data_IF_109101192093
#
_entry.id   IF_109101192093
#
_cell.length_a   1.000
_cell.length_b   1.000
_cell.length_c   1.000
_cell.angle_alpha   90.00
_cell.angle_beta   90.00
_cell.angle_gamma   90.00
#
_symmetry.space_group_name_H-M   'P 1'
#
loop_
_entity.id
_entity.type
_entity.pdbx_description
1 polymer ?
#
# COMPACT_ATOMS: atom_id res chain seq x y z
N UNK A 1 -19.48 14.29 44.61
CA UNK A 1 -20.26 14.34 43.13
C UNK A 1 -19.24 13.94 42.46
N UNK A 2 -18.90 13.24 41.89
CA UNK A 2 -17.75 13.07 40.77
C UNK A 2 -18.16 12.88 39.53
N UNK A 3 -17.52 13.79 38.72
CA UNK A 3 -17.65 14.08 37.74
C UNK A 3 -17.09 12.44 36.84
N UNK A 4 -17.67 11.48 35.62
CA UNK A 4 -16.91 10.69 35.62
C UNK A 4 -15.69 10.74 34.58
N UNK A 5 -14.73 9.47 34.44
CA UNK A 5 -13.43 9.87 33.76
C UNK A 5 -14.21 9.50 32.28
N UNK A 6 -14.25 10.55 31.54
CA UNK A 6 -14.76 10.11 30.06
C UNK A 6 -12.96 9.65 29.41
N UNK A 7 -13.09 8.48 29.42
CA UNK A 7 -11.77 7.96 28.12
C UNK A 7 -11.72 8.35 26.90
N UNK A 8 -10.89 9.79 26.49
CA UNK A 8 -10.02 9.41 25.69
C UNK A 8 -11.09 9.04 23.98
N UNK A 9 -11.50 9.39 23.09
CA UNK A 9 -10.80 9.63 21.57
C UNK A 9 -9.64 10.71 21.17
N UNK A 10 -8.73 9.98 21.80
CA UNK A 10 -7.53 10.95 20.79
C UNK A 10 -7.38 10.06 19.68
N UNK A 11 -8.00 10.92 18.80
CA UNK A 11 -8.11 10.30 17.04
C UNK A 11 -6.34 10.23 17.18
N UNK A 12 -5.66 9.25 17.06
CA UNK A 12 -5.04 8.96 17.01
C UNK A 12 -4.16 8.78 15.08
N UNK A 13 -3.85 10.23 14.79
CA UNK A 13 -3.01 9.81 14.18
C UNK A 13 -1.91 9.41 13.76
N UNK A 14 -2.34 8.43 13.96
CA UNK A 14 -1.08 6.92 14.07
C UNK A 14 0.13 7.40 12.78
N UNK A 15 1.17 7.67 13.70
CA UNK A 15 1.93 7.94 13.01
C UNK A 15 2.87 6.81 12.19
N UNK A 16 2.25 6.57 10.85
CA UNK A 16 2.89 5.60 10.37
C UNK A 16 4.94 5.87 10.33
N UNK A 17 5.29 5.22 11.06
CA UNK A 17 6.57 6.19 11.15
C UNK A 17 7.54 4.81 9.76
N UNK A 18 6.81 3.52 9.67
CA UNK A 18 7.24 2.41 8.76
C UNK A 18 6.49 2.11 8.13
N UNK A 19 6.21 1.48 6.49
CA UNK A 19 5.25 0.99 5.94
C UNK A 19 5.10 1.40 4.36
N UNK A 20 4.14 0.95 3.69
CA UNK A 20 4.21 1.69 2.05
C UNK A 20 2.62 1.56 2.05
N UNK A 21 2.38 2.43 0.87
CA UNK A 21 0.95 2.54 0.32
C UNK A 21 0.86 2.47 -0.96
N UNK A 22 0.44 1.65 -1.67
CA UNK A 22 0.52 1.77 -3.31
C UNK A 22 -0.68 1.90 -3.59
N UNK A 23 -1.07 2.96 -4.49
CA UNK A 23 -2.66 3.32 -4.98
C UNK A 23 -2.60 3.37 -6.38
N UNK A 24 -3.28 2.38 -6.84
CA UNK A 24 -3.29 1.75 -8.21
C UNK A 24 -4.85 2.92 -8.74
N UNK A 25 -4.68 3.11 -10.20
CA UNK A 25 -6.04 3.99 -10.72
C UNK A 25 -5.83 3.70 -12.13
N UNK A 26 -6.68 3.84 -12.96
CA UNK A 26 -7.22 4.17 -14.47
C UNK A 26 -7.86 2.57 -15.02
N UNK A 27 -7.88 3.33 -16.58
CA UNK A 27 -9.26 2.00 -16.82
C UNK A 27 -8.63 0.22 -17.14
N UNK A 28 -7.29 0.74 -17.18
CA UNK A 28 -6.36 -0.90 -16.93
C UNK A 28 -7.51 -1.69 -15.66
N UNK A 29 -7.51 -1.03 -15.01
CA UNK A 29 -7.60 -1.87 -13.87
C UNK A 29 -9.33 -2.56 -13.98
N UNK A 30 -9.98 -1.73 -14.69
CA UNK A 30 -11.01 -2.63 -15.36
C UNK A 30 -10.93 -3.90 -16.08
N UNK A 31 -10.43 -4.40 -16.91
CA UNK A 31 -10.51 -5.47 -17.34
C UNK A 31 -9.18 -6.39 -16.92
N UNK A 32 -7.99 -6.00 -15.82
CA UNK A 32 -6.60 -6.67 -15.40
C UNK A 32 -7.14 -6.30 -13.68
N UNK A 33 -8.01 -6.45 -13.59
CA UNK A 33 -8.22 -5.94 -11.75
C UNK A 33 -7.18 -7.23 -11.17
N UNK A 34 -7.73 -8.77 -11.28
CA UNK A 34 -7.89 -10.05 -11.52
C UNK A 34 -6.20 -10.03 -11.13
N UNK A 35 -5.72 -9.65 -12.86
CA UNK A 35 -4.13 -10.18 -12.72
C UNK A 35 -3.32 -9.81 -11.80
N UNK A 36 -3.85 -7.97 -11.84
CA UNK A 36 -2.65 -7.26 -10.92
C UNK A 36 -2.81 -7.14 -9.49
N UNK A 37 -3.96 -7.84 -8.64
CA UNK A 37 -3.96 -8.50 -7.59
C UNK A 37 -3.49 -9.16 -6.95
N UNK A 38 -3.50 -10.54 -8.00
CA UNK A 38 -2.51 -11.63 -7.98
C UNK A 38 -1.22 -11.23 -7.68
N UNK A 39 -0.62 -10.53 -8.76
CA UNK A 39 0.73 -10.07 -8.83
C UNK A 39 1.09 -9.19 -7.57
N UNK A 40 0.04 -8.71 -6.85
CA UNK A 40 0.50 -7.48 -5.50
C UNK A 40 0.14 -8.65 -4.58
N UNK A 41 -0.36 -9.73 -4.13
CA UNK A 41 -0.55 -11.10 -3.71
C UNK A 41 0.92 -11.86 -3.39
N UNK A 42 1.07 -12.29 -5.03
CA UNK A 42 2.01 -13.19 -5.19
C UNK A 42 3.43 -12.27 -4.52
N UNK A 43 4.03 -11.10 -4.96
CA UNK A 43 4.87 -10.44 -3.95
C UNK A 43 5.09 -10.49 -2.79
N UNK A 44 3.39 -10.30 -2.40
CA UNK A 44 3.80 -9.93 -0.72
C UNK A 44 3.82 -11.11 -0.51
N UNK A 45 3.21 -12.72 -0.47
CA UNK A 45 3.63 -13.70 0.02
C UNK A 45 5.41 -14.36 -0.60
N UNK A 46 5.80 -13.71 -1.48
CA UNK A 46 7.28 -13.79 -1.30
C UNK A 46 7.88 -13.21 -0.21
N UNK A 47 7.96 -11.79 -0.21
CA UNK A 47 8.30 -10.92 0.65
C UNK A 47 8.13 -11.82 2.52
N UNK A 48 6.81 -12.06 2.62
CA UNK A 48 6.77 -12.84 3.92
C UNK A 48 7.61 -14.11 4.08
N UNK A 49 7.75 -15.28 3.27
CA UNK A 49 8.33 -16.21 3.01
C UNK A 49 10.07 -15.78 3.40
N UNK A 50 10.16 -14.52 2.51
CA UNK A 50 11.44 -14.32 3.02
C UNK A 50 11.95 -14.14 4.26
N UNK A 51 10.53 -12.74 4.91
CA UNK A 51 11.05 -12.15 5.95
C UNK A 51 9.36 -11.86 6.76
N UNK A 52 8.95 -12.50 7.64
CA UNK A 52 7.07 -12.57 8.44
C UNK A 52 7.17 -11.21 8.31
N UNK A 53 7.62 -10.18 8.62
CA UNK A 53 7.69 -8.73 8.81
C UNK A 53 7.50 -8.10 7.88
N UNK A 54 7.83 -8.57 6.78
CA UNK A 54 7.22 -7.98 5.22
C UNK A 54 6.37 -8.48 4.76
N UNK A 55 5.01 -7.86 4.81
CA UNK A 55 3.67 -8.79 4.34
C UNK A 55 3.14 -7.01 3.79
N UNK A 56 1.88 -7.79 3.04
CA UNK A 56 0.65 -7.11 2.16
C UNK A 56 0.16 -7.19 3.84
N UNK A 57 -0.45 -5.80 4.13
CA UNK A 57 -1.25 -5.54 5.25
C UNK A 57 -3.06 -5.80 5.16
N UNK A 58 -2.79 -4.99 4.24
CA UNK A 58 -4.33 -4.78 3.77
C UNK A 58 -4.31 -4.91 1.86
N UNK A 59 -5.50 -4.60 1.59
CA UNK A 59 -5.71 -4.78 0.12
C UNK A 59 -7.37 -4.10 0.11
N UNK A 60 -8.05 -2.55 -0.03
CA UNK A 60 -8.79 -2.16 -0.57
C UNK A 60 -9.51 -2.12 -1.72
N UNK A 61 -10.44 -1.59 -2.21
CA UNK A 61 -10.83 -0.58 -3.36
C UNK A 61 -11.02 0.54 -3.32
N UNK A 62 -10.48 1.42 -3.98
CA UNK A 62 -10.40 2.84 -3.35
C UNK A 62 -10.64 3.66 -4.71
N UNK A 63 -11.48 4.47 -4.94
CA UNK A 63 -11.67 5.51 -6.19
C UNK A 63 -11.36 4.81 -7.75
N UNK A 64 -12.41 3.75 -7.65
CA UNK A 64 -12.37 3.10 -8.99
C UNK A 64 -11.33 2.11 -9.27
N UNK A 65 -10.29 2.31 -8.60
CA UNK A 65 -8.85 1.32 -8.18
C UNK A 65 -8.49 0.68 -6.84
N UNK A 66 -7.16 0.37 -6.97
CA UNK A 66 -6.90 -0.33 -5.52
C UNK A 66 -5.85 0.54 -4.39
N UNK A 67 -6.18 0.09 -3.21
CA UNK A 67 -5.20 0.95 -2.43
C UNK A 67 -4.42 -0.44 -1.32
N UNK A 68 -3.39 -0.31 -1.45
CA UNK A 68 -2.65 -1.45 -0.65
C UNK A 68 -1.51 -1.13 0.03
N UNK A 69 -1.94 -1.19 1.05
CA UNK A 69 -0.87 -1.36 2.41
C UNK A 69 0.13 -2.41 2.73
N UNK A 70 1.32 -1.87 2.98
CA UNK A 70 2.20 -3.37 3.35
C UNK A 70 2.95 -2.70 4.89
N UNK A 71 3.68 -3.39 5.36
CA UNK A 71 4.10 -3.39 6.25
C UNK A 71 5.32 -2.93 6.37
N UNK A 72 6.49 -3.07 5.06
CA UNK A 72 7.51 -2.15 4.72
C UNK A 72 7.70 -1.46 3.35
N UNK A 73 8.09 -0.42 3.51
CA UNK A 73 8.24 0.61 2.46
C UNK A 73 9.57 -0.22 0.67
N UNK A 74 10.04 -0.68 1.49
CA UNK A 74 10.99 -1.83 0.20
C UNK A 74 9.71 -2.79 -0.24
N UNK A 75 8.76 -3.15 0.14
CA UNK A 75 7.88 -3.99 -0.34
C UNK A 75 7.43 -2.82 -1.07
N UNK A 76 6.46 -2.26 -0.71
CA UNK A 76 5.47 -1.18 -1.21
C UNK A 76 6.33 -0.68 -2.86
N UNK A 77 7.24 -0.59 -2.80
CA UNK A 77 8.27 0.51 -4.00
C UNK A 77 8.60 -0.89 -4.93
N UNK A 78 8.81 -2.30 -4.52
CA UNK A 78 9.26 -3.23 -5.23
C UNK A 78 8.13 -3.77 -6.05
N UNK A 79 6.51 -3.71 -5.64
CA UNK A 79 5.84 -3.87 -6.07
C UNK A 79 5.20 -2.98 -7.01
N UNK A 80 5.30 -1.60 -6.98
CA UNK A 80 4.75 -0.82 -7.82
C UNK A 80 6.39 -0.46 -8.73
N UNK A 81 7.54 -1.35 -9.23
CA UNK A 81 8.27 -1.62 -9.72
C UNK A 81 7.49 -2.82 -10.71
N UNK A 82 7.53 -3.84 -9.93
CA UNK A 82 6.70 -5.10 -10.59
C UNK A 82 5.79 -4.39 -11.77
N UNK A 83 5.39 -3.72 -11.03
CA UNK A 83 3.87 -3.41 -11.79
C UNK A 83 4.28 -2.43 -13.28
N UNK A 84 4.98 -1.50 -13.14
CA UNK A 84 5.32 -0.57 -14.13
C UNK A 84 6.59 -1.67 -15.08
N UNK A 85 7.02 -2.61 -14.52
CA UNK A 85 7.33 -3.69 -15.24
C UNK A 85 6.60 -4.46 -16.03
N UNK A 86 5.94 -5.10 -15.87
CA UNK A 86 4.67 -6.24 -16.25
C UNK A 86 3.98 -5.55 -17.66
N UNK A 87 3.51 -4.21 -16.70
CA UNK A 87 1.81 -3.70 -17.39
C UNK A 87 2.15 -1.93 -17.50
N UNK A 88 3.50 -1.56 -17.43
CA UNK A 88 4.17 -0.47 -18.45
C UNK A 88 2.64 0.58 -18.01
N UNK A 89 3.10 2.06 -17.11
CA UNK A 89 2.26 2.90 -17.30
C UNK A 89 3.08 3.87 -16.69
N UNK A 90 2.11 5.01 -15.85
CA UNK A 90 2.93 6.03 -15.24
C UNK A 90 2.82 5.79 -13.89
N UNK A 91 3.78 6.28 -13.08
CA UNK A 91 4.24 5.90 -12.00
C UNK A 91 5.24 7.14 -11.30
N UNK A 92 4.68 7.32 -10.03
CA UNK A 92 5.38 8.02 -9.09
C UNK A 92 5.61 7.17 -7.71
N UNK A 93 6.93 7.74 -7.22
CA UNK A 93 7.25 7.24 -5.95
C UNK A 93 7.41 8.46 -4.58
N UNK A 94 6.37 8.70 -3.53
CA UNK A 94 6.71 9.71 -2.98
C UNK A 94 7.67 9.18 -1.65
N UNK A 95 8.43 9.33 -0.81
CA UNK A 95 8.97 9.13 0.17
C UNK A 95 9.06 10.24 1.24
N UNK A 96 8.94 9.82 2.41
CA UNK A 96 8.90 10.79 3.71
C UNK A 96 10.11 10.57 4.34
N UNK A 97 10.90 12.19 3.88
CA UNK A 97 11.87 12.38 4.45
C UNK A 97 11.92 12.27 5.61
N UNK A 98 13.01 11.27 6.97
CA UNK A 98 13.18 10.61 7.84
C UNK A 98 12.06 9.52 8.83
N UNK A 99 11.13 8.99 8.08
CA UNK A 99 10.57 8.12 8.04
C UNK A 99 10.59 6.66 6.88
N UNK A 100 10.29 5.45 7.48
CA UNK A 100 10.70 4.22 6.48
C UNK A 100 9.04 3.69 5.93
N UNK A 101 8.69 5.18 5.10
CA UNK A 101 7.60 4.92 4.88
C UNK A 101 7.41 5.43 2.83
N UNK A 102 6.85 4.88 2.07
CA UNK A 102 6.85 5.10 0.60
C UNK A 102 5.85 5.06 -0.04
N UNK A 103 5.09 5.82 -0.59
CA UNK A 103 3.81 5.84 -1.08
C UNK A 103 3.93 6.08 -2.57
N UNK A 104 3.93 4.64 -3.16
CA UNK A 104 3.76 4.38 -4.76
C UNK A 104 2.66 4.85 -5.26
N UNK A 105 2.44 5.45 -6.70
CA UNK A 105 1.14 5.57 -7.24
C UNK A 105 1.32 5.20 -8.62
N UNK A 106 0.45 4.35 -9.04
CA UNK A 106 0.40 3.72 -10.57
C UNK A 106 -0.96 4.07 -11.16
N UNK A 107 -0.82 4.48 -12.02
CA UNK A 107 -1.85 4.48 -13.19
C UNK A 107 -1.70 4.12 -14.64
N UNK A 108 -2.68 3.64 -15.32
CA UNK A 108 -2.97 3.29 -16.63
C UNK A 108 -4.13 3.32 -17.21
N UNK A 109 -3.85 4.04 -18.58
CA UNK A 109 -5.25 4.00 -18.93
C UNK A 109 -5.80 3.06 -20.42
#
# INVERSE_FOLDING_TARGET
MKPGRHYEDFRDQKKIEQGGLIKLSGAFLHEHEAEVLNLVKHEGKLAEEKNADHKVTKIEKANGGFEIETSDHNLAIHIGKQLHHAYKGNHEFKYRKGEKYAEVIWSRD
#
